data_IF_919312316155
#
_entry.id   IF_919312316155
#
_cell.length_a   1.000
_cell.length_b   1.000
_cell.length_c   1.000
_cell.angle_alpha   90.00
_cell.angle_beta   90.00
_cell.angle_gamma   90.00
#
_symmetry.space_group_name_H-M   'P 1'
#
loop_
_entity.id
_entity.type
_entity.pdbx_description
1 polymer ?
#
# COMPACT_ATOMS: atom_id res chain seq x y z
N UNK A 1 24.35 6.90 -15.01
CA UNK A 1 23.63 6.20 -15.64
C UNK A 1 22.07 6.63 -16.19
N UNK A 2 21.64 6.25 -17.31
CA UNK A 2 20.15 6.93 -17.64
C UNK A 2 18.84 6.09 -16.91
N UNK A 3 18.03 7.34 -16.74
CA UNK A 3 17.02 6.69 -15.61
C UNK A 3 16.05 5.88 -15.84
N UNK A 4 15.94 6.10 -17.62
CA UNK A 4 15.33 5.07 -18.12
C UNK A 4 15.83 3.11 -18.27
N UNK A 5 17.44 3.16 -17.80
CA UNK A 5 17.52 2.15 -17.23
C UNK A 5 17.56 1.32 -15.88
N UNK A 6 17.81 2.58 -15.42
CA UNK A 6 17.91 2.30 -13.62
C UNK A 6 16.48 2.21 -12.54
N UNK A 7 15.26 3.41 -13.04
CA UNK A 7 14.12 3.12 -12.36
C UNK A 7 13.24 1.82 -12.72
N UNK A 8 13.36 1.12 -13.79
CA UNK A 8 12.83 0.40 -14.10
C UNK A 8 13.26 -0.83 -12.94
N UNK A 9 14.43 -1.17 -12.36
CA UNK A 9 14.84 -1.56 -11.14
C UNK A 9 14.32 -1.21 -9.94
N UNK A 10 13.29 -0.26 -10.20
CA UNK A 10 12.96 0.48 -8.34
C UNK A 10 11.47 -0.33 -8.29
N UNK A 11 11.54 -0.86 -6.67
CA UNK A 11 10.27 -1.23 -6.26
C UNK A 11 10.52 -0.77 -4.76
N UNK A 12 9.21 -0.31 -4.47
CA UNK A 12 8.76 0.33 -3.32
C UNK A 12 8.25 -1.21 -2.42
N UNK A 13 8.31 -0.61 -1.37
CA UNK A 13 7.24 -1.24 -0.05
C UNK A 13 6.28 -0.77 1.11
N UNK A 14 5.25 -0.79 1.57
CA UNK A 14 4.82 -0.18 2.33
C UNK A 14 4.30 -1.05 3.38
N UNK A 15 3.76 -0.80 4.58
CA UNK A 15 2.87 -1.60 5.60
C UNK A 15 1.32 -1.00 4.92
N UNK A 16 0.42 -1.66 5.32
CA UNK A 16 -0.73 -1.67 5.04
C UNK A 16 -1.73 -1.65 5.89
N UNK A 17 -1.98 -0.38 6.56
CA UNK A 17 -2.78 0.06 8.02
C UNK A 17 -4.46 -0.06 8.11
N UNK A 18 -4.77 -0.17 9.02
CA UNK A 18 -6.41 -0.28 9.48
C UNK A 18 -7.37 0.67 8.36
N UNK A 19 -6.82 1.99 8.36
CA UNK A 19 -7.28 2.78 7.38
C UNK A 19 -7.57 2.78 6.21
N UNK A 20 -8.65 1.65 5.64
CA UNK A 20 -8.82 0.88 4.70
C UNK A 20 -8.55 1.79 3.38
N UNK A 21 -9.24 3.35 3.36
CA UNK A 21 -9.82 4.05 2.19
C UNK A 21 -8.32 4.95 1.97
N UNK A 22 -7.61 5.00 3.07
CA UNK A 22 -6.50 6.00 2.95
C UNK A 22 -5.58 5.70 2.42
N UNK A 23 -5.29 3.98 2.84
CA UNK A 23 -4.36 2.90 2.05
C UNK A 23 -4.19 2.98 0.31
N UNK A 24 -5.51 2.79 0.26
CA UNK A 24 -6.03 2.71 -1.32
C UNK A 24 -5.96 3.97 -1.92
N UNK A 25 -6.01 5.07 -1.45
CA UNK A 25 -5.51 6.40 -2.14
C UNK A 25 -3.91 6.92 -2.10
N UNK A 26 -3.59 6.36 -0.79
CA UNK A 26 -2.07 6.42 -0.49
C UNK A 26 -1.69 5.29 -1.69
N UNK A 27 -1.27 4.52 -2.28
CA UNK A 27 -1.37 3.80 -3.49
C UNK A 27 -1.12 4.29 -4.55
N UNK A 28 -3.02 4.94 -5.17
CA UNK A 28 -3.15 5.86 -6.28
C UNK A 28 -2.56 6.96 -6.28
N UNK A 29 -2.30 7.64 -5.47
CA UNK A 29 -1.26 8.86 -5.39
C UNK A 29 0.16 8.58 -5.57
N UNK A 30 1.07 7.54 -5.06
CA UNK A 30 2.19 6.88 -4.88
C UNK A 30 2.73 7.28 -6.51
N UNK A 31 1.63 6.18 -7.09
CA UNK A 31 1.73 6.19 -8.73
C UNK A 31 1.85 7.25 -9.21
N UNK A 32 1.05 8.33 -8.88
CA UNK A 32 0.49 9.45 -10.03
C UNK A 32 2.08 10.00 -9.74
N UNK A 33 2.71 10.26 -8.72
CA UNK A 33 3.68 11.26 -7.91
C UNK A 33 4.83 10.84 -8.23
N UNK A 34 4.82 9.18 -8.05
CA UNK A 34 6.22 8.39 -8.61
C UNK A 34 6.31 9.00 -10.94
N UNK A 35 5.18 8.49 -10.97
CA UNK A 35 5.29 9.12 -12.71
C UNK A 35 5.84 10.61 -13.06
N UNK A 36 5.34 11.40 -11.77
CA UNK A 36 5.80 12.95 -12.18
C UNK A 36 7.16 13.10 -11.90
N UNK A 37 7.23 12.61 -10.75
CA UNK A 37 8.89 12.73 -10.50
C UNK A 37 9.80 12.90 -11.37
N UNK A 38 9.35 11.16 -11.78
CA UNK A 38 10.59 10.45 -12.75
C UNK A 38 10.56 11.27 -14.31
N UNK A 39 9.52 11.68 -14.53
CA UNK A 39 9.61 12.64 -15.98
C UNK A 39 9.86 13.74 -16.13
N UNK A 40 9.50 15.13 -14.60
CA UNK A 40 9.33 16.35 -14.90
C UNK A 40 10.96 15.98 -14.23
N UNK A 41 11.27 15.38 -13.32
CA UNK A 41 12.75 16.20 -12.53
C UNK A 41 13.71 15.82 -13.07
N UNK A 42 13.74 14.36 -13.41
CA UNK A 42 14.74 13.30 -14.18
C UNK A 42 14.69 12.87 -15.50
N UNK A 43 13.39 13.40 -16.34
CA UNK A 43 13.58 13.51 -17.53
C UNK A 43 13.17 12.16 -18.32
N UNK A 44 12.61 11.12 -17.62
CA UNK A 44 12.09 9.83 -18.03
C UNK A 44 11.15 9.97 -19.58
N UNK A 45 11.92 8.90 -20.05
CA UNK A 45 11.10 8.94 -21.85
C UNK A 45 10.28 7.71 -21.86
N UNK A 46 10.45 6.47 -20.57
CA UNK A 46 9.71 5.41 -21.08
C UNK A 46 9.09 5.36 -19.73
N UNK A 47 7.66 4.56 -20.45
CA UNK A 47 6.50 4.30 -19.54
C UNK A 47 7.11 3.19 -18.17
N UNK A 48 7.92 2.33 -18.60
CA UNK A 48 8.70 1.67 -17.70
C UNK A 48 9.49 2.32 -16.61
N UNK A 49 10.32 3.31 -16.74
CA UNK A 49 11.07 3.84 -15.91
C UNK A 49 10.02 5.12 -14.85
N UNK A 50 8.68 5.29 -15.20
CA UNK A 50 7.10 5.46 -14.54
C UNK A 50 6.59 4.83 -13.89
N UNK A 51 6.52 3.41 -14.31
CA UNK A 51 6.01 2.39 -12.99
C UNK A 51 6.58 2.35 -11.74
N UNK A 52 5.29 2.33 -10.86
CA UNK A 52 5.65 2.38 -9.58
C UNK A 52 5.15 0.86 -9.12
N UNK A 53 6.01 0.06 -9.26
CA UNK A 53 6.05 -1.35 -8.96
C UNK A 53 5.95 -1.31 -7.35
N UNK A 54 5.20 -1.91 -6.21
CA UNK A 54 5.44 -1.66 -4.90
C UNK A 54 4.77 -3.15 -4.07
N UNK A 55 5.60 -3.75 -2.96
CA UNK A 55 4.81 -5.17 -2.39
C UNK A 55 4.26 -4.14 -1.29
N UNK A 56 3.84 -4.85 -0.72
CA UNK A 56 3.24 -4.55 1.17
C UNK A 56 3.30 -5.33 1.80
N UNK A 57 2.91 -5.20 3.28
CA UNK A 57 2.63 -6.08 4.56
C UNK A 57 1.72 -5.37 5.30
N UNK A 58 0.55 -6.92 5.24
CA UNK A 58 -0.15 -6.44 5.85
C UNK A 58 -0.02 -6.53 7.33
N UNK A 59 -0.71 -6.43 8.60
CA UNK A 59 -0.39 -6.71 9.42
C UNK A 59 1.06 -6.29 10.66
N UNK A 60 1.63 -6.62 11.15
CA UNK A 60 2.94 -5.95 11.97
C UNK A 60 2.00 -4.98 12.78
N UNK A 61 2.19 -3.68 13.14
CA UNK A 61 2.18 -2.50 13.64
C UNK A 61 0.35 -2.60 14.39
N UNK A 62 -0.53 -2.98 13.42
CA UNK A 62 -1.85 -3.04 13.56
C UNK A 62 -2.56 -3.99 14.37
N UNK A 63 -1.66 -5.00 14.54
CA UNK A 63 -2.07 -6.65 15.40
C UNK A 63 -2.03 -6.69 17.06
N UNK A 64 -2.93 -7.12 17.31
CA UNK A 64 -3.30 -6.99 18.76
C UNK A 64 -3.28 -8.07 19.54
N UNK A 65 -2.53 -7.97 20.38
CA UNK A 65 -2.12 -9.53 21.51
C UNK A 65 -3.52 -10.27 22.06
N UNK A 66 -4.34 -9.33 22.75
CA UNK A 66 -5.28 -9.53 23.81
C UNK A 66 -6.35 -9.66 22.07
N UNK A 67 -7.56 -10.62 22.58
CA UNK A 67 -8.24 -11.23 21.11
C UNK A 67 -7.70 -11.43 19.82
N UNK A 68 -6.28 -12.20 20.24
CA UNK A 68 -5.77 -12.37 18.59
C UNK A 68 -6.08 -12.70 17.18
N UNK A 69 -7.40 -13.51 17.77
CA UNK A 69 -8.48 -13.89 16.33
C UNK A 69 -8.64 -12.82 15.51
N UNK A 70 -9.26 -11.73 16.39
CA UNK A 70 -9.23 -10.30 14.93
C UNK A 70 -8.73 -9.87 14.63
N UNK A 71 -7.17 -10.03 14.61
CA UNK A 71 -5.77 -9.93 13.94
C UNK A 71 -6.61 -10.50 12.16
N UNK A 72 -7.25 -11.84 12.48
CA UNK A 72 -7.33 -12.50 11.04
C UNK A 72 -8.41 -11.65 10.25
N UNK A 73 -9.00 -11.06 10.92
CA UNK A 73 -10.25 -9.72 9.97
C UNK A 73 -9.73 -8.71 10.17
N UNK A 74 -8.51 -7.87 10.40
CA UNK A 74 -8.10 -6.94 10.53
C UNK A 74 -6.83 -7.21 9.49
N UNK A 75 -6.00 -8.19 9.28
CA UNK A 75 -5.18 -8.67 7.86
C UNK A 75 -6.19 -8.54 6.92
N UNK A 76 -7.36 -9.08 6.78
CA UNK A 76 -8.19 -9.30 5.81
C UNK A 76 -8.59 -8.25 5.09
N UNK A 77 -8.69 -7.12 5.87
CA UNK A 77 -9.32 -5.93 5.23
C UNK A 77 -7.90 -5.21 4.90
N UNK A 78 -7.37 -5.26 5.73
CA UNK A 78 -5.59 -4.60 5.26
C UNK A 78 -5.12 -5.17 3.41
N UNK A 79 -5.69 -6.77 3.82
CA UNK A 79 -4.69 -7.19 2.55
C UNK A 79 -6.28 -6.74 1.29
N UNK A 80 -7.33 -6.47 1.55
CA UNK A 80 -8.31 -6.18 0.45
C UNK A 80 -8.07 -4.83 0.16
N UNK A 81 -7.96 -3.88 1.00
CA UNK A 81 -7.19 -2.78 0.55
C UNK A 81 -5.74 -2.62 -0.24
N UNK A 82 -4.72 -3.48 -0.05
CA UNK A 82 -3.86 -3.84 -1.29
C UNK A 82 -4.11 -3.65 -2.13
N UNK A 83 -4.87 -5.17 -2.37
CA UNK A 83 -5.30 -5.21 -3.56
C UNK A 83 -6.46 -4.61 -4.49
N UNK A 84 -7.56 -3.79 -3.91
CA UNK A 84 -7.94 -2.65 -4.39
C UNK A 84 -7.21 -1.45 -4.59
N UNK A 85 -5.71 -1.31 -3.82
CA UNK A 85 -4.48 -0.09 -3.91
C UNK A 85 -3.99 -0.78 -5.48
N UNK A 86 -4.20 -1.93 -6.17
CA UNK A 86 -2.84 -2.17 -7.30
C UNK A 86 -2.02 -2.91 -6.92
N UNK A 87 -1.55 -3.39 -5.79
CA UNK A 87 -0.19 -4.14 -5.08
C UNK A 87 0.21 -5.74 -6.22
N UNK A 88 1.73 -5.05 -6.56
CA UNK A 88 2.14 -6.29 -7.17
C UNK A 88 2.51 -7.80 -6.05
N UNK A 89 3.08 -7.52 -5.06
CA UNK A 89 3.35 -8.43 -4.48
C UNK A 89 3.00 -7.95 -2.56
N UNK A 90 2.06 -8.86 -2.15
CA UNK A 90 1.55 -8.66 -0.66
C UNK A 90 2.43 -10.08 0.27
N UNK A 91 2.16 -9.54 1.42
CA UNK A 91 2.55 -10.77 2.57
C UNK A 91 1.75 -10.39 3.69
N UNK A 92 0.78 -11.14 4.04
CA UNK A 92 -0.16 -11.38 5.17
C UNK A 92 0.33 -11.80 6.29
N UNK A 93 0.70 -11.22 7.73
CA UNK A 93 0.97 -11.43 8.52
C UNK A 93 -0.04 -12.58 9.08
N UNK A 94 0.67 -13.45 9.74
CA UNK A 94 -0.36 -14.34 10.97
C UNK A 94 -0.97 -13.69 11.98
N UNK A 95 -1.91 -14.31 12.41
CA UNK A 95 -2.83 -13.74 13.48
C UNK A 95 -2.45 -13.36 14.90
N UNK A 96 -1.43 -14.38 14.79
CA UNK A 96 -0.57 -15.47 16.17
C UNK A 96 1.09 -14.28 16.33
N UNK A 97 1.33 -13.41 15.58
CA UNK A 97 2.41 -12.65 15.31
C UNK A 97 2.68 -12.08 16.35
N UNK A 98 2.06 -11.14 17.47
CA UNK A 98 1.97 -10.49 18.16
C UNK A 98 3.06 -11.55 19.51
N UNK A 99 3.28 -12.33 19.35
CA UNK A 99 3.43 -13.71 20.54
C UNK A 99 4.25 -13.94 20.05
N UNK A 100 4.33 -14.71 18.84
CA UNK A 100 5.98 -15.43 18.71
C UNK A 100 6.18 -15.35 16.91
N UNK A 101 6.92 -16.25 16.33
CA UNK A 101 7.11 -16.32 14.95
C UNK A 101 5.58 -17.48 14.95
N UNK A 102 4.98 -17.16 13.82
CA UNK A 102 3.42 -18.09 13.07
C UNK A 102 3.74 -19.38 13.29
N UNK A 103 3.24 -20.04 13.58
CA UNK A 103 2.78 -21.48 13.37
C UNK A 103 2.75 -21.98 11.81
N UNK A 104 2.70 -23.18 11.44
CA UNK A 104 2.19 -23.98 10.45
C UNK A 104 0.58 -23.41 9.93
N UNK A 105 0.04 -23.87 11.35
CA UNK A 105 -1.64 -23.49 11.00
C UNK A 105 -1.61 -21.72 10.84
N UNK A 106 -1.56 -20.76 11.41
CA UNK A 106 -1.78 -19.70 11.53
C UNK A 106 -0.94 -18.95 10.24
N UNK A 107 0.14 -19.22 9.89
CA UNK A 107 0.70 -19.46 8.65
C UNK A 107 -0.25 -19.66 6.96
N UNK A 108 -0.70 -20.84 7.10
CA UNK A 108 -1.62 -21.32 6.17
C UNK A 108 -2.63 -20.56 5.82
N UNK A 109 -2.86 -20.28 7.44
CA UNK A 109 -4.36 -19.17 7.01
C UNK A 109 -4.23 -17.81 6.42
N UNK A 110 -3.23 -17.43 6.67
CA UNK A 110 -2.40 -15.96 6.44
C UNK A 110 -2.27 -15.93 4.65
N UNK A 111 -1.86 -17.21 4.31
CA UNK A 111 -2.35 -17.65 2.65
C UNK A 111 -3.28 -17.62 2.35
N UNK A 112 -4.19 -18.50 3.23
CA UNK A 112 -5.57 -18.97 2.35
C UNK A 112 -6.55 -17.13 2.44
N UNK A 113 -6.17 -16.33 3.16
CA UNK A 113 -6.72 -15.04 2.87
C UNK A 113 -6.45 -14.47 1.86
N UNK A 114 -5.20 -14.38 1.02
CA UNK A 114 -4.60 -13.86 0.07
C UNK A 114 -5.51 -14.58 -1.44
N UNK A 115 -5.86 -16.29 -1.12
CA UNK A 115 -6.40 -17.02 -1.99
C UNK A 115 -7.74 -16.87 -2.35
N UNK A 116 -8.24 -16.51 -1.13
CA UNK A 116 -10.17 -16.47 -1.13
C UNK A 116 -10.19 -15.06 -1.95
N UNK A 117 -8.87 -13.93 -1.41
CA UNK A 117 -9.40 -12.64 -2.33
C UNK A 117 -9.05 -12.66 -3.36
N UNK A 118 -8.05 -13.00 -4.52
CA UNK A 118 -7.55 -13.72 -5.61
C UNK A 118 -8.31 -14.47 -6.33
N UNK A 119 -8.76 -15.66 -5.56
CA UNK A 119 -10.15 -16.68 -6.37
C UNK A 119 -11.59 -16.72 -6.03
N UNK A 120 -11.87 -15.89 -5.09
CA UNK A 120 -13.20 -16.38 -4.99
C UNK A 120 -14.06 -14.97 -4.88
N UNK A 121 -13.30 -13.71 -3.80
CA UNK A 121 -14.43 -12.27 -3.99
C UNK A 121 -14.43 -11.95 -5.17
N UNK A 122 -13.68 -12.02 -6.40
CA UNK A 122 -14.17 -11.46 -7.51
C UNK A 122 -13.80 -9.68 -7.83
N UNK A 123 -12.70 -9.69 -6.27
CA UNK A 123 -12.20 -8.31 -6.39
C UNK A 123 -11.00 -7.67 -7.74
N UNK A 124 -10.57 -9.21 -7.77
CA UNK A 124 -9.52 -9.21 -8.93
C UNK A 124 -9.87 -9.05 -10.68
N UNK A 125 -11.20 -9.47 -10.60
CA UNK A 125 -11.71 -9.39 -12.08
C UNK A 125 -12.02 -8.20 -12.86
N UNK A 126 -11.21 -6.93 -12.07
CA UNK A 126 -11.91 -5.39 -12.39
C UNK A 126 -10.34 -4.79 -12.73
N UNK A 127 -10.07 -4.27 -13.27
CA UNK A 127 -8.42 -3.27 -12.86
C UNK A 127 -9.36 -2.05 -12.45
N UNK A 128 -8.84 -1.38 -11.22
CA UNK A 128 -9.05 -0.58 -10.52
C UNK A 128 -10.31 -0.05 -10.27
N UNK A 129 -11.37 -1.13 -9.64
CA UNK A 129 -12.51 -1.06 -9.60
C UNK A 129 -12.90 -0.02 -8.46
N UNK A 130 -12.31 1.05 -8.12
CA UNK A 130 -12.84 2.42 -7.44
C UNK A 130 -12.53 3.95 -8.00
N UNK A 131 -11.64 3.69 -9.30
CA UNK A 131 -11.69 4.65 -9.97
C UNK A 131 -13.49 5.41 -10.27
N UNK A 132 -13.17 6.34 -10.76
CA UNK A 132 -14.67 7.11 -10.43
C UNK A 132 -15.22 7.18 -9.35
N UNK A 133 -14.72 6.62 -8.37
CA UNK A 133 -15.56 7.10 -7.04
C UNK A 133 -15.47 8.46 -6.15
N UNK A 134 -16.49 8.96 -6.32
CA UNK A 134 -15.64 10.79 -6.17
C UNK A 134 -15.26 11.01 -4.46
N UNK A 135 -15.56 9.77 -3.65
CA UNK A 135 -14.60 9.94 -2.36
C UNK A 135 -12.95 9.32 -2.76
N UNK A 136 -12.78 8.41 -3.82
CA UNK A 136 -11.54 7.87 -3.29
C UNK A 136 -11.06 8.94 -4.08
N UNK A 137 -11.20 9.75 -5.34
CA UNK A 137 -10.61 10.23 -6.42
C UNK A 137 -10.24 11.85 -5.74
N UNK A 138 -10.90 12.28 -4.69
CA UNK A 138 -10.93 13.81 -3.63
C UNK A 138 -9.44 13.15 -2.76
N UNK A 139 -9.98 11.94 -2.14
CA UNK A 139 -8.64 11.28 -1.01
C UNK A 139 -7.66 10.98 -1.86
N UNK A 140 -7.41 10.57 -2.83
CA UNK A 140 -6.47 10.17 -3.89
C UNK A 140 -5.37 11.59 -4.24
N UNK A 141 -6.42 12.63 -4.49
CA UNK A 141 -6.16 14.02 -4.86
C UNK A 141 -5.62 15.16 -3.70
N UNK A 142 -6.28 15.09 -2.25
CA UNK A 142 -5.63 15.31 -1.36
C UNK A 142 -4.53 14.44 -1.06
N UNK A 143 -4.71 13.47 -0.74
CA UNK A 143 -3.06 12.22 -0.08
C UNK A 143 -1.74 12.84 -1.40
N UNK A 144 -2.23 13.11 -2.61
CA UNK A 144 -1.12 13.65 -3.72
C UNK A 144 -0.35 14.79 -3.33
N UNK A 145 -1.39 15.99 -3.16
CA UNK A 145 -1.46 17.01 -2.84
C UNK A 145 -0.81 17.46 -1.40
N UNK A 146 -0.89 16.40 -0.27
CA UNK A 146 -0.12 16.44 1.00
C UNK A 146 1.21 16.27 0.87
N UNK A 147 1.35 15.01 0.25
CA UNK A 147 2.53 14.38 -0.22
C UNK A 147 3.75 15.36 -0.92
N UNK A 148 2.83 16.02 -2.04
CA UNK A 148 3.97 17.09 -2.90
C UNK A 148 4.32 18.32 -2.01
N UNK A 149 3.40 18.77 -1.00
CA UNK A 149 3.85 19.73 0.02
C UNK A 149 5.04 19.36 1.31
N UNK A 150 5.06 18.23 1.36
CA UNK A 150 6.35 17.95 2.21
C UNK A 150 7.20 17.51 1.47
N UNK A 151 7.21 16.54 0.32
CA UNK A 151 8.41 16.77 -0.29
C UNK A 151 8.94 18.40 -0.89
N UNK A 152 8.14 19.36 -1.22
CA UNK A 152 9.01 20.80 -1.34
C UNK A 152 9.81 21.07 0.16
N UNK A 153 8.88 20.88 1.40
CA UNK A 153 9.06 21.34 2.67
C UNK A 153 10.81 20.21 2.83
N UNK A 154 10.71 19.29 2.55
CA UNK A 154 12.14 18.54 2.90
C UNK A 154 12.79 18.14 1.89
N UNK A 155 12.80 18.91 0.73
CA UNK A 155 13.79 18.58 -0.05
C UNK A 155 14.63 17.80 -0.40
N UNK A 156 13.64 16.22 -0.40
CA UNK A 156 14.23 15.15 -1.07
C UNK A 156 12.80 14.11 -0.58
N UNK A 157 13.72 12.49 -0.77
CA UNK A 157 12.72 11.58 -1.05
C UNK A 157 12.47 10.83 0.30
N UNK A 158 13.01 11.74 1.74
CA UNK A 158 12.16 11.56 2.64
C UNK A 158 10.79 11.71 3.40
N UNK A 159 10.04 12.01 2.65
CA UNK A 159 8.48 12.50 2.69
C UNK A 159 7.62 11.59 2.93
N UNK A 160 8.12 10.32 2.25
CA UNK A 160 6.95 9.47 2.03
C UNK A 160 6.89 8.55 3.05
N UNK A 161 7.83 8.47 4.05
CA UNK A 161 7.79 7.29 5.31
C UNK A 161 7.16 8.35 6.61
N UNK A 162 6.76 9.47 6.49
CA UNK A 162 6.29 9.82 7.17
C UNK A 162 4.38 9.99 7.69
N UNK A 163 4.34 9.07 8.37
CA UNK A 163 2.88 8.98 8.80
C UNK A 163 2.38 9.95 8.60
N UNK A 164 0.84 10.35 8.10
CA UNK A 164 -0.07 10.86 8.09
C UNK A 164 -0.06 12.01 9.94
N UNK A 165 -0.03 13.11 10.00
CA UNK A 165 -0.32 13.76 11.08
C UNK A 165 -1.52 13.25 11.75
N UNK A 166 -2.39 12.13 11.00
CA UNK A 166 -3.50 11.41 11.85
C UNK A 166 -3.49 10.31 12.38
N UNK A 167 -2.35 9.97 12.48
CA UNK A 167 -1.11 8.72 12.56
C UNK A 167 -1.03 8.72 14.40
N UNK A 168 -1.48 9.55 15.31
CA UNK A 168 -1.40 9.85 16.55
C UNK A 168 -2.81 9.52 16.92
N UNK A 169 -2.94 8.58 16.98
CA UNK A 169 -3.75 7.56 18.80
C UNK A 169 -5.24 8.43 18.30
N UNK A 170 -5.85 7.95 17.78
CA UNK A 170 -7.43 8.37 17.86
C UNK A 170 -8.04 6.81 17.98
N UNK A 171 -7.93 6.09 18.95
CA UNK A 171 -8.60 5.15 19.82
C UNK A 171 -8.92 6.21 21.28
#
# INVERSE_FOLDING_TARGET
>A
MNIDEFAPQISFFFYTHGDFFEEIAKYRAGRRRWATIVRERYGAKTDKASMFRFGCVCGGASLYAPQAHNNIVRVAYEAMAAVLGGVQSMFTAAWDEPFALPTEESTTLALRTQQILAYESGVARVADPLGGSYFIEALTDETEAASSRSWTTSNGMAAWCTPSKTDTCRV
#
